data_IF_333367525225
#
_entry.id   IF_333367525225
#
_cell.length_a   1.000
_cell.length_b   1.000
_cell.length_c   1.000
_cell.angle_alpha   90.00
_cell.angle_beta   90.00
_cell.angle_gamma   90.00
#
_symmetry.space_group_name_H-M   'P 1'
#
loop_
_entity.id
_entity.type
_entity.pdbx_description
1 polymer ?
#
# COMPACT_ATOMS: atom_id res chain seq x y z
N UNK A 1 -7.16 -12.01 10.29
CA UNK A 1 -6.36 -11.08 10.20
C UNK A 1 -5.77 -10.50 11.23
N UNK A 2 -4.61 -10.51 11.94
CA UNK A 2 -3.62 -9.74 12.79
C UNK A 2 -4.21 -8.36 12.59
N UNK A 3 -4.56 -7.14 13.52
CA UNK A 3 -4.89 -5.70 13.69
C UNK A 3 -3.89 -5.26 13.54
N UNK A 4 -3.75 -4.03 13.20
CA UNK A 4 -2.40 -3.51 12.73
C UNK A 4 -2.61 -1.98 13.84
N UNK A 5 -4.14 -1.70 14.05
CA UNK A 5 -4.46 -0.31 14.43
C UNK A 5 -5.11 -0.75 15.97
N UNK A 6 -5.26 -2.05 16.37
CA UNK A 6 -6.53 -2.64 17.51
C UNK A 6 -8.08 -2.49 16.92
N UNK A 7 -7.95 -1.32 15.68
CA UNK A 7 -9.64 -1.25 15.47
C UNK A 7 -9.31 -2.09 13.96
N UNK A 8 -10.99 -2.07 13.48
CA UNK A 8 -11.16 -2.83 12.19
C UNK A 8 -11.81 -1.83 11.34
N UNK A 9 -10.19 -1.16 10.68
CA UNK A 9 -10.43 0.15 10.01
C UNK A 9 -10.15 -0.02 8.81
N UNK A 10 -10.55 0.14 7.80
CA UNK A 10 -9.67 0.51 6.17
C UNK A 10 -9.32 2.48 5.89
N UNK A 11 -8.20 1.71 5.60
CA UNK A 11 -7.33 3.14 4.93
C UNK A 11 -7.24 3.42 3.99
N UNK A 12 -7.90 4.30 3.40
CA UNK A 12 -7.81 4.67 1.63
C UNK A 12 -6.88 5.61 1.56
N UNK A 13 -5.96 5.26 1.10
CA UNK A 13 -4.36 6.23 0.69
C UNK A 13 -4.69 7.14 -0.53
N UNK A 14 -5.66 6.82 -1.74
CA UNK A 14 -5.83 6.97 -2.37
C UNK A 14 -7.67 6.82 -3.10
N UNK A 15 -8.04 7.90 -3.49
CA UNK A 15 -9.47 7.84 -3.67
C UNK A 15 -9.66 8.65 -5.33
N UNK A 16 -10.01 7.76 -6.23
CA UNK A 16 -10.44 8.61 -7.59
C UNK A 16 -9.56 9.14 -8.05
N UNK A 17 -8.38 8.83 -7.38
CA UNK A 17 -7.13 9.12 -8.11
C UNK A 17 -6.32 10.59 -7.40
N UNK A 18 -6.92 10.81 -6.31
CA UNK A 18 -6.55 11.75 -5.39
C UNK A 18 -5.66 11.20 -3.92
N UNK A 19 -4.76 12.18 -3.73
CA UNK A 19 -4.25 11.30 -2.39
C UNK A 19 -4.91 12.12 -1.36
N UNK A 20 -5.10 11.15 -0.75
CA UNK A 20 -5.78 11.63 1.09
C UNK A 20 -4.39 12.40 1.77
N UNK A 21 -5.05 13.68 1.96
CA UNK A 21 -3.17 14.18 2.72
C UNK A 21 -3.59 13.84 4.28
N UNK A 22 -4.72 13.33 4.45
CA UNK A 22 -4.69 13.09 6.15
C UNK A 22 -4.33 12.05 6.67
N UNK A 23 -4.23 11.13 5.73
CA UNK A 23 -3.56 9.83 5.88
C UNK A 23 -2.30 9.74 6.04
N UNK A 24 -1.80 10.05 4.09
CA UNK A 24 -0.83 10.30 4.17
C UNK A 24 0.31 11.63 5.03
N UNK A 25 -0.15 12.15 5.37
CA UNK A 25 0.35 12.76 6.76
C UNK A 25 1.24 12.42 8.27
N UNK A 26 0.60 11.07 8.28
CA UNK A 26 1.24 10.39 9.12
C UNK A 26 1.90 8.99 8.57
N UNK A 27 3.09 8.77 8.77
CA UNK A 27 3.85 7.05 8.46
C UNK A 27 3.00 5.89 9.54
N UNK A 28 2.44 5.44 8.47
CA UNK A 28 1.92 4.26 9.36
C UNK A 28 2.89 3.02 9.98
N UNK A 29 2.83 3.17 11.26
CA UNK A 29 3.69 2.22 12.01
C UNK A 29 3.37 0.86 12.34
N UNK A 30 4.63 0.10 11.91
CA UNK A 30 4.19 -1.50 12.00
C UNK A 30 5.00 -1.47 13.22
N UNK A 31 4.28 -2.90 13.67
CA UNK A 31 4.57 -2.94 14.90
C UNK A 31 5.52 -4.21 14.87
N UNK A 32 6.83 -4.64 15.92
CA UNK A 32 7.87 -5.37 15.50
C UNK A 32 6.95 -7.09 14.96
N UNK A 33 5.98 -7.23 15.64
CA UNK A 33 5.44 -8.60 15.30
C UNK A 33 4.81 -8.96 14.17
N UNK A 34 4.67 -7.91 13.12
CA UNK A 34 3.90 -7.92 12.17
C UNK A 34 5.00 -8.27 10.76
N UNK A 35 4.71 -8.99 10.43
CA UNK A 35 5.67 -9.49 9.07
C UNK A 35 5.50 -9.19 7.68
N UNK A 36 4.10 -8.38 7.40
CA UNK A 36 3.50 -8.74 6.48
C UNK A 36 2.26 -7.21 6.58
N UNK A 37 2.55 -6.66 5.46
CA UNK A 37 1.20 -5.02 5.30
C UNK A 37 1.04 -5.97 4.06
N UNK A 38 -0.11 -5.97 3.90
CA UNK A 38 -1.15 -5.75 2.90
C UNK A 38 -1.94 -4.69 2.25
N UNK A 39 -1.79 -4.16 0.92
CA UNK A 39 -2.48 -3.19 0.27
C UNK A 39 -2.93 -3.85 -0.67
N UNK A 40 -4.58 -3.21 -1.05
CA UNK A 40 -5.37 -3.22 -2.06
C UNK A 40 -5.68 -1.79 -2.70
N UNK A 41 -5.70 -2.33 -4.34
CA UNK A 41 -5.35 -1.25 -4.90
C UNK A 41 -6.59 -1.56 -6.41
N UNK A 42 -6.97 -0.73 -7.05
CA UNK A 42 -7.63 -0.76 -8.13
C UNK A 42 -7.97 0.21 -8.74
N UNK A 43 -8.13 0.17 -10.51
CA UNK A 43 -8.53 1.33 -11.08
C UNK A 43 -10.28 0.93 -11.57
N UNK A 44 -10.92 2.32 -11.30
CA UNK A 44 -12.14 2.34 -12.74
C UNK A 44 -11.56 3.45 -13.62
N UNK A 45 -10.51 3.34 -14.34
CA UNK A 45 -10.47 4.37 -15.49
C UNK A 45 -10.84 3.61 -16.63
N UNK A 46 -10.76 4.18 -17.19
CA UNK A 46 -11.27 3.49 -19.10
C UNK A 46 -9.74 3.08 -19.83
N UNK A 47 -8.60 3.73 -19.37
CA UNK A 47 -7.80 3.51 -20.02
C UNK A 47 -6.60 2.81 -19.19
N UNK A 48 -5.96 1.56 -19.13
CA UNK A 48 -4.80 1.05 -18.35
C UNK A 48 -3.88 1.99 -17.64
N UNK A 49 -4.16 1.94 -16.43
CA UNK A 49 -3.10 2.87 -15.48
C UNK A 49 -2.07 2.26 -15.14
N UNK A 50 -0.95 2.63 -15.79
CA UNK A 50 0.39 1.89 -15.12
C UNK A 50 1.07 2.28 -14.14
N UNK A 51 1.67 1.18 -12.92
CA UNK A 51 2.36 1.38 -11.58
C UNK A 51 3.71 1.25 -12.12
N UNK A 52 4.17 1.65 -10.82
CA UNK A 52 5.75 1.54 -10.79
C UNK A 52 6.11 1.73 -9.48
N UNK A 53 6.20 1.05 -8.73
CA UNK A 53 6.78 0.63 -7.16
C UNK A 53 8.41 0.43 -6.74
N UNK A 54 8.55 0.61 -5.52
CA UNK A 54 9.88 0.54 -5.22
C UNK A 54 9.82 0.88 -3.16
N UNK A 55 10.71 -0.18 -2.88
CA UNK A 55 10.67 0.01 -1.43
C UNK A 55 11.77 0.25 -1.12
N UNK A 56 12.01 0.78 -0.38
CA UNK A 56 13.50 2.12 0.49
C UNK A 56 13.04 1.59 2.05
N UNK A 57 14.48 1.02 2.70
CA UNK A 57 14.72 1.00 4.04
C UNK A 57 15.79 1.62 4.47
N UNK A 58 15.59 2.35 5.36
CA UNK A 58 16.80 3.24 5.78
C UNK A 58 17.42 2.69 6.98
N UNK A 59 17.44 2.00 7.77
CA UNK A 59 17.57 0.65 8.44
C UNK A 59 18.23 -0.52 7.42
N UNK A 60 19.71 -0.88 7.50
CA UNK A 60 20.43 -1.37 7.07
C UNK A 60 19.39 -3.31 7.59
N UNK A 61 19.30 -3.40 8.92
CA UNK A 61 18.78 -4.57 9.27
C UNK A 61 17.70 -4.87 8.62
N UNK A 62 16.79 -4.30 8.02
CA UNK A 62 15.65 -3.82 7.76
C UNK A 62 15.28 -4.52 5.86
N UNK A 63 15.12 -5.28 5.87
CA UNK A 63 14.90 -6.34 4.31
C UNK A 63 13.45 -5.72 3.59
N UNK A 64 13.44 -4.96 3.18
CA UNK A 64 12.02 -4.56 2.43
C UNK A 64 11.39 -5.84 1.24
N UNK A 65 10.18 -6.29 1.27
CA UNK A 65 10.32 -7.31 0.21
C UNK A 65 8.92 -6.94 0.08
N UNK A 66 8.50 -6.84 -1.47
CA UNK A 66 7.22 -6.57 -2.67
C UNK A 66 7.29 -7.84 -3.12
N UNK A 67 5.86 -8.09 -2.73
CA UNK A 67 5.35 -9.89 -3.47
C UNK A 67 4.63 -9.55 -4.94
N UNK A 68 4.96 -8.45 -5.59
CA UNK A 68 4.40 -8.25 -6.81
C UNK A 68 5.31 -7.51 -7.57
N UNK A 69 5.29 -7.70 -9.05
CA UNK A 69 6.17 -6.86 -10.60
C UNK A 69 6.36 -5.54 -10.17
N UNK A 70 7.62 -5.31 -10.10
CA UNK A 70 7.71 -2.97 -9.37
C UNK A 70 7.42 -2.63 -10.71
N UNK A 71 7.14 -3.11 -12.05
CA UNK A 71 5.96 -2.15 -13.20
C UNK A 71 5.03 -3.55 -13.54
N UNK A 72 3.46 -2.37 -13.81
CA UNK A 72 2.84 -3.10 -14.37
C UNK A 72 1.28 -2.31 -14.09
N UNK A 73 0.44 -2.86 -14.88
CA UNK A 73 -1.04 -2.20 -15.09
C UNK A 73 -1.49 -2.28 -13.53
N UNK A 74 -2.20 -1.42 -13.09
CA UNK A 74 -3.26 -1.14 -11.84
C UNK A 74 -4.11 -2.53 -12.40
N UNK A 75 -4.97 -3.41 -11.56
CA UNK A 75 -5.94 -4.20 -11.95
C UNK A 75 -7.30 -3.46 -11.67
N UNK A 76 -8.34 -4.19 -12.40
CA UNK A 76 -9.42 -3.13 -12.79
C UNK A 76 -10.64 -4.00 -12.03
N UNK A 77 -10.36 -4.65 -11.10
CA UNK A 77 -11.42 -5.56 -10.18
C UNK A 77 -9.92 -5.46 -8.59
N UNK A 78 -10.66 -5.02 -7.01
CA UNK A 78 -9.64 -5.13 -6.18
C UNK A 78 -8.61 -6.79 -5.93
N UNK A 79 -7.33 -6.31 -6.12
CA UNK A 79 -6.48 -7.67 -5.68
C UNK A 79 -5.56 -7.40 -4.33
#
# INVERSE_FOLDING_TARGET
MNRTLGMNAEINYVEDGVVDAYTTSFPFQVRPHISHVLFTWNSTAKEPVKYSVRALAEDFDVLPIIHLPLEGIIPAQTE
#
